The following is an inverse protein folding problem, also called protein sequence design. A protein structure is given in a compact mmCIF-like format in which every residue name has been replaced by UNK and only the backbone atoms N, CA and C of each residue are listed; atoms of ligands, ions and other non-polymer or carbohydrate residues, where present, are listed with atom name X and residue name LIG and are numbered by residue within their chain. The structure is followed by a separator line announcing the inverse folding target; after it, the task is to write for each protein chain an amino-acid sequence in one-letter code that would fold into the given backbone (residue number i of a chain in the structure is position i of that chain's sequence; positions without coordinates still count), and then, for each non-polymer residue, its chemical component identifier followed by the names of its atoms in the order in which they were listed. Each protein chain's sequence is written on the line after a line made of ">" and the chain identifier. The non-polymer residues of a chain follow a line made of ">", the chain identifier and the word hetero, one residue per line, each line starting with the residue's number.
data_IF_981159810165
#
_entry.id   IF_981159810165
#
_cell.length_a   1.000
_cell.length_b   1.000
_cell.length_c   1.000
_cell.angle_alpha   90.00
_cell.angle_beta   90.00
_cell.angle_gamma   90.00
#
_symmetry.space_group_name_H-M   'P 1'
#
loop_
_entity.id
_entity.type
_entity.pdbx_description
1 polymer ?
#
# COMPACT_ATOMS: atom_id res chain seq x y z
N UNK A 1 14.71 13.14 -18.09
CA UNK A 1 13.53 13.26 -17.71
C UNK A 1 12.63 12.69 -16.88
N UNK A 2 12.83 12.39 -15.75
CA UNK A 2 12.06 12.44 -14.75
C UNK A 2 10.86 13.17 -14.53
N UNK A 3 9.69 12.98 -14.82
CA UNK A 3 8.48 13.71 -14.62
C UNK A 3 8.31 12.93 -13.23
N UNK A 4 8.63 14.00 -11.77
CA UNK A 4 7.83 13.32 -10.54
C UNK A 4 6.14 13.74 -10.92
N UNK A 5 5.84 12.39 -10.37
CA UNK A 5 4.19 12.47 -10.58
C UNK A 5 3.62 12.98 -8.65
N UNK A 6 3.82 14.37 -9.54
CA UNK A 6 3.24 15.09 -7.81
C UNK A 6 1.84 15.96 -7.91
N UNK A 7 1.15 15.53 -8.65
CA UNK A 7 -0.48 15.59 -8.58
C UNK A 7 -0.84 14.50 -7.93
N UNK A 8 -1.53 15.18 -6.99
CA UNK A 8 -1.95 13.88 -6.04
C UNK A 8 -2.92 12.79 -6.49
N UNK A 9 -3.86 12.98 -7.35
CA UNK A 9 -4.53 12.32 -8.27
C UNK A 9 -3.91 11.45 -8.46
N UNK A 10 -3.19 11.50 -9.80
CA UNK A 10 -2.38 10.80 -10.09
C UNK A 10 -1.44 9.45 -9.34
N UNK A 11 -0.89 10.14 -8.51
CA UNK A 11 0.07 9.02 -7.41
C UNK A 11 -1.13 8.16 -6.79
N UNK A 12 -2.58 8.73 -6.73
CA UNK A 12 -3.49 7.90 -5.96
C UNK A 12 -3.91 6.68 -7.05
N UNK A 13 -4.02 6.94 -8.46
CA UNK A 13 -4.42 6.53 -9.60
C UNK A 13 -3.55 5.37 -9.89
N UNK A 14 -2.36 5.52 -9.70
CA UNK A 14 -1.04 4.77 -9.87
C UNK A 14 -1.07 3.53 -8.57
N UNK A 15 -1.30 4.55 -6.99
CA UNK A 15 -1.39 3.38 -5.71
C UNK A 15 -2.63 2.02 -6.08
N UNK A 16 -3.56 2.95 -6.80
CA UNK A 16 -4.91 2.02 -7.04
C UNK A 16 -4.67 0.61 -8.03
N UNK A 17 -3.78 1.36 -9.29
CA UNK A 17 -3.24 0.13 -9.94
C UNK A 17 -2.83 -1.06 -9.67
N UNK A 18 -1.50 -1.00 -8.69
CA UNK A 18 -0.69 -1.21 -8.37
C UNK A 18 -1.48 -2.36 -6.98
N UNK A 19 -2.07 -1.55 -5.87
CA UNK A 19 -3.33 -2.26 -5.15
C UNK A 19 -3.86 -3.48 -6.23
N UNK A 20 -4.49 -3.33 -7.20
CA UNK A 20 -5.37 -4.21 -7.58
C UNK A 20 -4.03 -5.23 -8.45
N UNK A 21 -3.03 -4.86 -8.76
CA UNK A 21 -2.54 -5.50 -10.05
C UNK A 21 -1.37 -6.98 -9.39
N UNK A 22 -0.85 -6.06 -8.06
CA UNK A 22 0.13 -6.34 -7.50
C UNK A 22 -0.72 -7.96 -6.57
N UNK A 23 -1.80 -8.07 -6.42
CA UNK A 23 -2.52 -8.96 -5.22
C UNK A 23 -2.79 -10.40 -6.64
N UNK A 24 -3.23 -9.86 -7.76
CA UNK A 24 -3.52 -10.75 -9.16
C UNK A 24 -2.15 -11.36 -9.75
N UNK A 25 -1.37 -10.58 -10.11
CA UNK A 25 0.12 -10.84 -10.31
C UNK A 25 0.98 -11.96 -9.31
N UNK A 26 0.41 -11.85 -7.96
CA UNK A 26 1.38 -12.57 -6.65
C UNK A 26 0.39 -14.01 -6.48
N UNK A 27 -0.51 -13.99 -6.76
CA UNK A 27 -1.77 -15.32 -6.93
C UNK A 27 -1.45 -16.05 -7.93
N UNK A 28 -0.68 -15.94 -8.85
CA UNK A 28 -0.06 -16.61 -10.11
C UNK A 28 1.77 -17.02 -9.48
N UNK A 29 1.71 -16.47 -8.48
CA UNK A 29 3.29 -16.71 -7.98
C UNK A 29 2.79 -17.99 -6.81
N UNK A 30 1.71 -18.17 -6.19
CA UNK A 30 1.23 -18.95 -4.95
C UNK A 30 1.71 -17.79 -3.65
N UNK A 31 2.25 -16.89 -3.58
CA UNK A 31 2.51 -15.93 -2.54
C UNK A 31 1.54 -15.00 -2.50
N UNK A 32 1.71 -14.84 -0.59
CA UNK A 32 0.43 -13.83 -0.15
C UNK A 32 0.57 -13.01 -0.57
N UNK A 33 -0.93 -12.25 -0.56
CA UNK A 33 -0.95 -10.90 -1.48
C UNK A 33 -0.20 -9.58 -1.09
N UNK A 34 -0.02 -9.73 0.06
CA UNK A 34 0.35 -8.66 1.76
C UNK A 34 2.39 -8.46 0.14
N UNK A 35 2.68 -9.60 0.24
CA UNK A 35 4.32 -9.94 -0.34
C UNK A 35 4.49 -8.89 -1.70
N UNK A 36 3.11 -9.43 -2.16
CA UNK A 36 3.48 -8.81 -3.80
C UNK A 36 2.93 -7.08 -3.57
N UNK A 37 2.13 -6.74 -2.63
CA UNK A 37 2.01 -5.82 -2.74
C UNK A 37 3.45 -4.66 -1.88
N UNK A 38 3.86 -5.05 -0.94
CA UNK A 38 5.20 -4.56 -0.68
C UNK A 38 6.23 -4.86 -1.93
N UNK A 39 6.41 -5.68 -2.38
CA UNK A 39 7.52 -5.84 -3.43
C UNK A 39 7.00 -4.84 -4.64
N UNK A 40 5.92 -4.66 -5.12
CA UNK A 40 5.19 -3.50 -5.93
C UNK A 40 5.89 -2.46 -5.23
N UNK A 41 5.81 -2.17 -4.15
CA UNK A 41 6.25 -0.59 -3.43
C UNK A 41 7.56 -0.50 -3.87
N UNK A 42 8.08 -1.60 -3.36
CA UNK A 42 10.00 -1.48 -3.47
C UNK A 42 9.89 -1.27 -5.22
N UNK A 43 9.50 -1.74 -6.07
CA UNK A 43 10.08 -1.45 -7.51
C UNK A 43 9.59 -0.63 -7.77
N UNK A 44 8.30 0.35 -7.28
CA UNK A 44 7.65 1.30 -8.12
C UNK A 44 8.13 3.16 -7.06
N UNK A 45 8.70 2.11 -5.83
CA UNK A 45 9.14 3.29 -5.11
C UNK A 45 10.35 4.60 -5.14
N UNK A 46 10.70 5.17 -4.65
CA UNK A 46 11.90 6.37 -4.69
C UNK A 46 13.08 6.08 -5.23
N UNK A 47 13.75 4.80 -4.60
CA UNK A 47 15.14 4.12 -4.41
C UNK A 47 15.05 3.24 -5.83
N UNK A 48 14.12 2.73 -6.97
CA UNK A 48 14.50 1.83 -7.38
C UNK A 48 13.97 2.52 -9.10
N UNK A 49 12.63 2.65 -9.18
CA UNK A 49 12.28 3.37 -10.51
C UNK A 49 12.01 4.85 -10.28
N UNK A 50 11.68 5.43 -8.87
CA UNK A 50 11.14 6.66 -8.86
C UNK A 50 9.70 7.60 -9.49
N UNK A 51 9.26 6.31 -9.55
CA UNK A 51 8.33 7.06 -10.30
C UNK A 51 6.78 7.24 -9.19
N UNK A 52 7.16 6.68 -8.16
CA UNK A 52 6.38 7.77 -6.86
C UNK A 52 7.31 8.09 -5.56
N UNK A 53 7.36 9.19 -5.46
CA UNK A 53 8.31 10.38 -4.52
C UNK A 53 7.71 9.91 -3.11
N UNK A 54 8.37 9.49 -1.82
CA UNK A 54 7.53 9.54 -0.78
C UNK A 54 7.29 11.00 -0.28
N UNK A 55 6.04 11.86 -0.85
CA UNK A 55 5.45 12.63 -0.79
C UNK A 55 4.45 12.49 0.31
N UNK A 56 3.47 13.89 1.04
CA UNK A 56 2.73 13.82 2.24
C UNK A 56 1.53 13.35 1.78
N UNK A 57 0.65 12.92 0.42
CA UNK A 57 -0.25 11.80 -0.05
C UNK A 57 0.07 10.37 0.46
N UNK A 58 1.26 10.22 -0.11
CA UNK A 58 1.69 8.62 0.43
C UNK A 58 1.35 7.90 1.82
N UNK A 59 2.17 9.28 2.30
CA UNK A 59 2.57 9.12 4.03
C UNK A 59 0.99 9.14 4.52
N UNK A 60 0.09 10.11 4.41
CA UNK A 60 -1.24 10.27 4.94
C UNK A 60 -2.11 9.05 4.73
N UNK A 61 -2.30 8.46 3.36
CA UNK A 61 -2.75 6.98 3.27
C UNK A 61 -2.09 6.44 3.82
N UNK A 62 -1.08 5.61 4.35
CA UNK A 62 -0.30 4.68 4.81
C UNK A 62 -0.26 4.89 5.89
N UNK A 63 -0.49 5.88 6.47
CA UNK A 63 -1.70 6.33 8.34
C UNK A 63 -2.90 5.65 8.08
N UNK A 64 -3.51 6.32 7.24
CA UNK A 64 -4.73 6.15 7.45
C UNK A 64 -5.03 4.32 7.24
N UNK A 65 -4.23 4.01 6.47
CA UNK A 65 -5.02 2.51 6.43
C UNK A 65 -4.24 1.87 7.75
N UNK A 66 -3.09 1.84 8.22
CA UNK A 66 -2.79 1.49 9.48
C UNK A 66 -3.81 1.98 10.36
N UNK A 67 -4.08 2.71 10.48
CA UNK A 67 -4.96 3.27 11.58
C UNK A 67 -6.27 2.46 11.31
N UNK A 68 -6.62 2.33 9.97
CA UNK A 68 -8.02 1.43 9.80
C UNK A 68 -7.56 0.25 10.51
N UNK A 69 -6.39 -0.55 9.81
CA UNK A 69 -6.45 -1.52 10.30
C UNK A 69 -6.20 -1.74 11.73
N UNK A 70 -5.58 -0.98 12.69
CA UNK A 70 -5.72 -1.19 13.82
C UNK A 70 -6.95 -1.06 14.89
N UNK A 71 -7.72 0.00 14.08
CA UNK A 71 -9.73 0.27 14.10
C UNK A 71 -9.70 -1.45 14.23
N UNK A 72 -9.97 -1.84 12.97
CA UNK A 72 -10.69 -3.17 13.10
C UNK A 72 -9.92 -4.44 13.87
N UNK A 73 -8.88 -4.49 13.85
CA UNK A 73 -8.29 -5.68 15.14
C UNK A 73 -8.85 -5.14 16.42
N UNK A 74 -8.65 -4.19 16.74
CA UNK A 74 -9.66 -3.71 18.02
C UNK A 74 -11.04 -4.10 18.10
N UNK A 75 -11.52 -3.89 17.06
CA UNK A 75 -13.25 -4.84 17.05
C UNK A 75 -13.16 -5.73 16.71
N UNK A 76 -12.20 -6.63 16.47
CA UNK A 76 -12.26 -8.15 16.01
C UNK A 76 -11.63 -8.73 17.56
N UNK A 77 -11.29 -7.59 18.79
CA UNK A 77 -10.34 -8.79 19.77
C UNK A 77 -12.12 -8.59 20.19
N UNK A 78 -12.13 -10.37 21.18
CA UNK A 78 -13.16 -10.66 22.29
C UNK A 78 -12.61 -10.16 23.55
N UNK A 79 -13.25 -8.91 24.06
CA UNK A 79 -12.69 -8.34 25.31
C UNK A 79 -13.29 -9.68 26.65
N UNK A 80 -14.08 -10.79 26.25
CA UNK A 80 -14.12 -11.48 26.68
C UNK A 80 -12.97 -12.77 27.31
N UNK A 81 -12.19 -12.46 26.29
CA UNK A 81 -11.32 -13.53 25.87
C UNK A 81 -9.91 -13.15 26.73
N UNK A 82 -9.56 -12.10 26.97
CA UNK A 82 -8.85 -11.08 27.63
C UNK A 82 -9.10 -10.66 29.16
N UNK A 83 -9.84 -11.92 29.82
CA UNK A 83 -9.96 -11.72 30.86
C UNK A 83 -9.39 -13.37 32.10
#
# INVERSE_FOLDING_TARGET
>A
MTLPVTDPVLVFAIFLVIILCAPILSGKLRLPDIIGLIVAGIIVGPHTTGLLERGDTIELLGMVGLLYIMFLAGLEIDLQQVK
#
